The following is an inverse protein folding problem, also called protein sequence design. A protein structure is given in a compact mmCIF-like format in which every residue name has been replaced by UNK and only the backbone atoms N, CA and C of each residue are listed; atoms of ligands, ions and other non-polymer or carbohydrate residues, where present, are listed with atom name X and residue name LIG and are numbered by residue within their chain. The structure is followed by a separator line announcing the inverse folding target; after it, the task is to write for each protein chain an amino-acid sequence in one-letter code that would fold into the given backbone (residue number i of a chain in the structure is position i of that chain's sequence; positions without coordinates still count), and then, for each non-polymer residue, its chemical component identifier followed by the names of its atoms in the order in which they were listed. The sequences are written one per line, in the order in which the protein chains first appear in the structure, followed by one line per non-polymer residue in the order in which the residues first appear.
data_IF_952162281035
#
_entry.id   IF_952162281035
#
_cell.length_a   1.000
_cell.length_b   1.000
_cell.length_c   1.000
_cell.angle_alpha   90.00
_cell.angle_beta   90.00
_cell.angle_gamma   90.00
#
_symmetry.space_group_name_H-M   'P 1'
#
loop_
_entity.id
_entity.type
_entity.pdbx_description
1 polymer ?
#
# COMPACT_ATOMS: atom_id res chain seq x y z
N UNK A 1 -11.84 -6.37 1.71
CA UNK A 1 -10.74 -6.30 2.70
C UNK A 1 -10.74 -4.74 3.08
N UNK A 2 -10.71 -4.38 4.59
CA UNK A 2 -10.38 -3.00 4.63
C UNK A 2 -9.69 -2.50 5.36
N UNK A 3 -8.83 -1.16 4.63
CA UNK A 3 -7.78 -0.64 4.59
C UNK A 3 -8.02 0.60 5.32
N UNK A 4 -7.50 1.35 6.06
CA UNK A 4 -7.00 2.75 6.81
C UNK A 4 -5.61 2.88 6.47
N UNK A 5 -5.81 4.39 6.04
CA UNK A 5 -4.37 5.18 5.82
C UNK A 5 -4.30 6.11 7.09
N UNK A 6 -3.10 6.38 7.82
CA UNK A 6 -2.78 7.36 8.83
C UNK A 6 -1.84 8.12 8.47
N UNK A 7 -1.48 9.39 8.77
CA UNK A 7 -2.19 10.18 9.61
C UNK A 7 -3.73 10.86 8.87
N UNK A 8 -3.73 10.97 8.01
CA UNK A 8 -4.83 11.50 6.98
C UNK A 8 -6.05 10.62 7.45
N UNK A 9 -6.02 9.39 8.02
CA UNK A 9 -7.52 8.95 8.61
C UNK A 9 -8.47 8.47 7.75
N UNK A 10 -7.97 8.36 6.54
CA UNK A 10 -8.77 7.75 5.25
C UNK A 10 -9.12 5.68 5.30
N UNK A 11 -10.15 5.42 4.87
CA UNK A 11 -10.90 4.39 5.52
C UNK A 11 -11.30 4.27 3.80
N UNK A 12 -10.87 3.20 2.82
CA UNK A 12 -11.81 1.98 1.94
C UNK A 12 -11.25 0.56 1.87
N UNK A 13 -12.06 0.35 1.23
CA UNK A 13 -12.32 -1.06 0.57
C UNK A 13 -11.57 -1.66 -0.53
N UNK A 14 -10.44 -2.58 0.26
CA UNK A 14 -9.49 -3.19 -1.21
C UNK A 14 -10.46 -4.72 -1.45
N UNK A 15 -10.71 -5.07 -3.12
CA UNK A 15 -11.27 -6.32 -3.32
C UNK A 15 -10.24 -7.35 -3.62
N UNK A 16 -10.44 -8.53 -3.59
CA UNK A 16 -9.86 -9.93 -4.08
C UNK A 16 -8.52 -9.04 -5.33
N UNK A 17 -7.81 -9.18 -5.28
CA UNK A 17 -6.83 -9.03 -6.67
C UNK A 17 -6.30 -7.84 -7.23
N UNK A 18 -6.77 -7.20 -6.67
CA UNK A 18 -6.73 -5.47 -6.25
C UNK A 18 -4.77 -4.82 -5.03
N UNK A 19 -3.99 -4.48 -5.86
CA UNK A 19 -3.20 -3.94 -4.84
C UNK A 19 -3.71 -2.88 -4.09
N UNK A 20 -2.75 -2.42 -3.15
CA UNK A 20 -3.35 -1.21 -2.17
C UNK A 20 -3.07 0.05 -2.86
N UNK A 21 -2.46 0.06 -4.24
CA UNK A 21 -2.51 1.22 -4.47
C UNK A 21 -3.85 1.35 -5.66
N UNK A 22 -4.43 -0.03 -6.42
CA UNK A 22 -5.25 0.28 -6.96
C UNK A 22 -6.78 0.30 -5.99
N UNK A 23 -6.77 -0.54 -5.40
CA UNK A 23 -7.73 -0.09 -4.40
C UNK A 23 -7.74 1.42 -3.74
N UNK A 24 -6.63 1.75 -3.10
CA UNK A 24 -6.65 3.66 -2.80
C UNK A 24 -7.25 4.33 -3.93
N UNK A 25 -6.84 4.23 -5.40
CA UNK A 25 -7.21 4.65 -6.31
C UNK A 25 -8.82 4.73 -6.67
N UNK A 26 -9.44 3.69 -6.87
CA UNK A 26 -10.96 3.05 -6.66
C UNK A 26 -11.95 3.70 -5.88
N UNK A 27 -10.92 4.16 -4.59
CA UNK A 27 -11.66 5.00 -3.63
C UNK A 27 -11.57 6.51 -3.90
N UNK A 28 -11.02 6.85 -4.82
CA UNK A 28 -10.41 8.09 -5.04
C UNK A 28 -9.12 8.95 -3.98
N UNK A 29 -8.48 8.37 -3.27
CA UNK A 29 -7.35 8.01 -2.55
C UNK A 29 -6.33 8.13 -3.11
N UNK A 30 -5.41 9.38 -3.75
CA UNK A 30 -3.84 9.45 -4.32
C UNK A 30 -3.07 9.16 -2.98
N UNK A 31 -2.27 7.93 -3.31
CA UNK A 31 -1.00 7.51 -3.06
C UNK A 31 0.04 8.14 -3.70
N UNK A 32 1.50 8.16 -3.55
CA UNK A 32 3.01 8.71 -3.61
C UNK A 32 2.95 7.22 -4.31
N UNK A 33 2.89 8.09 -6.16
CA UNK A 33 2.87 6.14 -6.82
C UNK A 33 4.05 7.01 -8.41
N UNK A 34 4.80 5.97 -9.12
CA UNK A 34 5.19 6.23 -10.19
C UNK A 34 5.42 5.18 -11.17
N UNK A 35 6.53 4.17 -10.55
CA UNK A 35 6.81 3.27 -11.98
C UNK A 35 5.42 1.64 -12.41
N UNK A 36 4.81 1.50 -10.84
CA UNK A 36 4.15 0.92 -10.76
C UNK A 36 4.33 -0.52 -10.79
N UNK A 37 5.65 -0.78 -10.73
CA UNK A 37 6.28 -2.24 -11.48
C UNK A 37 7.02 -2.55 -10.06
N UNK A 38 7.09 -1.97 -8.62
CA UNK A 38 7.92 -2.43 -7.38
C UNK A 38 9.40 -2.12 -7.57
N UNK A 39 9.81 -0.94 -8.57
CA UNK A 39 11.63 -0.30 -8.40
C UNK A 39 11.42 0.52 -8.35
N UNK A 40 10.98 1.87 -8.70
CA UNK A 40 11.24 2.89 -8.54
C UNK A 40 10.82 3.41 -6.80
N UNK A 41 10.54 3.17 -5.82
CA UNK A 41 9.78 3.25 -4.51
C UNK A 41 9.19 4.48 -3.89
N UNK A 42 8.79 5.23 -5.01
CA UNK A 42 7.85 6.58 -4.62
C UNK A 42 6.89 6.17 -4.27
N UNK A 43 6.08 5.03 -3.94
CA UNK A 43 5.23 4.55 -3.57
C UNK A 43 5.74 3.93 -1.98
N UNK A 44 7.01 3.95 -1.71
CA UNK A 44 7.29 3.30 -0.12
C UNK A 44 6.62 3.86 0.90
N UNK A 45 6.08 2.68 1.70
CA UNK A 45 4.79 3.44 2.80
C UNK A 45 5.59 2.06 3.95
N UNK A 46 5.09 2.61 5.30
CA UNK A 46 5.06 1.60 6.61
C UNK A 46 3.41 0.58 6.79
N UNK A 47 3.45 -0.38 6.60
CA UNK A 47 2.45 -1.51 7.02
C UNK A 47 2.52 -1.30 8.59
N UNK A 48 1.32 -0.93 9.32
CA UNK A 48 1.62 -1.09 11.08
C UNK A 48 0.18 -2.22 11.16
N UNK A 49 -0.49 -2.39 10.60
CA UNK A 49 -0.77 -3.75 10.79
C UNK A 49 -1.50 -4.66 9.51
N UNK A 50 -1.49 -6.30 9.88
CA UNK A 50 -2.07 -6.73 9.13
C UNK A 50 -0.98 -7.56 7.89
N UNK A 51 -1.23 -8.25 7.01
CA UNK A 51 -0.38 -8.73 6.13
C UNK A 51 -0.30 -8.49 4.43
N UNK A 52 0.46 -8.63 4.08
CA UNK A 52 0.22 -8.47 2.27
C UNK A 52 1.29 -9.56 1.64
N UNK A 53 0.49 -9.72 0.55
CA UNK A 53 1.50 -10.39 -0.60
C UNK A 53 1.81 -9.94 -1.54
N UNK A 54 3.49 -9.74 -2.16
CA UNK A 54 3.76 -9.34 -3.46
C UNK A 54 3.21 -9.97 -5.25
N UNK A 55 2.52 -9.35 -5.70
CA UNK A 55 2.54 -9.64 -6.94
C UNK A 55 3.89 -10.02 -8.05
N UNK A 56 5.00 -9.66 -7.16
CA UNK A 56 6.28 -10.13 -8.16
C UNK A 56 7.25 -10.74 -6.74
N UNK A 57 8.40 -11.46 -7.42
CA UNK A 57 9.20 -11.74 -6.64
C UNK A 57 10.51 -11.10 -5.71
N UNK A 58 10.58 -10.34 -6.44
CA UNK A 58 11.74 -9.50 -5.96
C UNK A 58 11.10 -7.69 -6.33
N UNK A 59 10.41 -7.36 -5.28
CA UNK A 59 10.13 -5.96 -5.07
C UNK A 59 11.28 -5.12 -4.47
N UNK A 60 11.23 -3.82 -4.90
CA UNK A 60 12.63 -2.99 -4.17
C UNK A 60 12.42 -2.74 -2.75
N UNK A 61 12.05 -3.76 -2.03
CA UNK A 61 12.07 -3.75 -0.79
C UNK A 61 13.25 -5.32 0.32
N UNK A 62 14.12 -4.43 0.72
CA UNK A 62 14.93 -5.36 1.17
C UNK A 62 14.28 -6.17 2.42
N UNK A 63 14.46 -7.37 3.18
CA UNK A 63 13.99 -8.55 4.20
C UNK A 63 14.28 -7.86 5.41
N UNK A 64 15.27 -7.00 5.90
CA UNK A 64 15.18 -6.06 6.52
C UNK A 64 14.32 -4.95 6.92
N UNK A 65 14.25 -4.10 5.37
CA UNK A 65 12.54 -3.28 5.20
C UNK A 65 11.31 -4.21 5.25
N UNK A 66 11.20 -4.95 4.97
CA UNK A 66 10.23 -5.80 4.90
C UNK A 66 10.00 -6.49 6.74
N UNK A 67 10.86 -6.52 7.34
CA UNK A 67 10.87 -7.02 8.65
C UNK A 67 10.16 -5.43 9.73
N UNK A 68 10.82 -4.62 9.28
CA UNK A 68 10.38 -3.37 10.22
C UNK A 68 9.13 -2.69 9.15
N UNK A 69 8.51 -3.49 8.52
CA UNK A 69 7.06 -3.24 8.14
C UNK A 69 6.89 -2.35 6.79
N UNK A 70 7.77 -1.77 5.62
CA UNK A 70 8.17 -1.21 4.86
C UNK A 70 7.61 -1.94 3.52
N UNK A 71 6.35 -1.56 2.90
CA UNK A 71 6.21 -2.62 1.60
C UNK A 71 5.79 -1.10 0.68
N UNK A 72 5.35 -1.65 -0.59
CA UNK A 72 5.48 -1.20 -1.82
C UNK A 72 3.92 -1.44 -2.43
N UNK A 73 3.08 -0.48 -1.77
CA UNK A 73 1.30 -0.89 -2.16
C UNK A 73 1.18 -1.07 -3.70
N UNK A 74 1.61 -0.28 -4.68
CA UNK A 74 1.62 -0.91 -6.03
C UNK A 74 1.73 -2.03 -6.38
N UNK A 75 2.08 -2.81 -5.82
CA UNK A 75 2.70 -4.28 -6.13
C UNK A 75 2.48 -5.09 -4.73
N UNK A 76 1.59 -4.80 -3.91
CA UNK A 76 1.22 -5.47 -2.50
C UNK A 76 -0.17 -5.16 -2.35
N UNK A 77 -1.04 -7.16 -2.56
CA UNK A 77 -2.17 -7.25 -2.15
C UNK A 77 -2.19 -7.29 -0.74
N UNK A 78 -3.62 -7.04 0.17
CA UNK A 78 -3.87 -7.33 1.31
C UNK A 78 -4.00 -9.04 1.47
N UNK A 79 -3.94 -9.03 2.07
CA UNK A 79 -4.41 -10.68 2.98
C UNK A 79 -5.86 -10.93 4.01
N UNK A 80 -5.83 -9.65 4.21
CA UNK A 80 -6.94 -8.98 5.22
C UNK A 80 -6.89 -7.69 5.96
N UNK A 81 -7.66 -7.23 6.70
CA UNK A 81 -7.54 -6.29 7.11
C UNK A 81 -6.18 -5.38 7.21
N UNK A 82 -5.62 -3.97 7.18
CA UNK A 82 -4.53 -4.07 6.85
C UNK A 82 -4.51 -2.05 7.69
N UNK A 83 -3.75 -1.64 7.97
CA UNK A 83 -2.89 -0.29 8.40
C UNK A 83 -2.02 0.18 7.78
N UNK A 84 -1.87 0.88 7.15
CA UNK A 84 -0.76 1.94 6.24
C UNK A 84 -0.59 3.43 6.86
N UNK A 85 0.75 3.41 7.23
CA UNK A 85 0.91 4.63 7.30
C UNK A 85 1.99 5.49 6.06
N UNK A 86 0.94 6.16 5.56
CA UNK A 86 1.29 7.18 4.34
C UNK A 86 1.11 8.43 4.55
N UNK A 87 2.31 9.52 5.44
CA UNK A 87 1.91 10.77 5.59
C UNK A 87 1.28 11.99 4.36
N UNK A 88 2.04 11.54 2.70
CA UNK A 88 1.44 11.65 1.84
C UNK A 88 0.27 11.68 1.11
N UNK A 89 -0.65 10.95 1.64
CA UNK A 89 -1.59 10.32 1.10
C UNK A 89 -2.99 11.35 1.21
N UNK A 90 -3.80 11.86 -0.02
CA UNK A 90 -4.63 12.55 -0.09
C UNK A 90 -5.97 12.39 -0.71
N UNK A 91 -6.78 12.55 -0.20
CA UNK A 91 -8.62 12.33 -0.98
C UNK A 91 -8.36 13.42 -2.14
N UNK A 92 -9.32 12.85 -3.45
CA UNK A 92 -9.50 13.09 -4.29
C UNK A 92 -10.89 14.01 -4.44
N UNK A 93 -11.86 13.46 -3.05
CA UNK A 93 -13.26 14.58 -2.83
C UNK A 93 -12.99 15.97 -1.96
#
# INVERSE_FOLDING_TARGET
MKVRIAPAGLDFDAEPGHTLLQAAEAAGIELPSSCRNGTCRTCLCRLTSGQVRYRIEWPGVSVDEKEEGWILPCVAEPLGDVRLDVPLARSLF
#
